data_IF_865988416383
#
_entry.id   IF_865988416383
#
_cell.length_a   1.000
_cell.length_b   1.000
_cell.length_c   1.000
_cell.angle_alpha   90.00
_cell.angle_beta   90.00
_cell.angle_gamma   90.00
#
_symmetry.space_group_name_H-M   'P 1'
#
loop_
_entity.id
_entity.type
_entity.pdbx_description
1 polymer ?
#
# COMPACT_ATOMS: atom_id res chain seq x y z
N UNK A 1 -13.03 -5.90 3.84
CA UNK A 1 -12.83 -4.54 3.95
C UNK A 1 -13.87 -3.19 4.57
N UNK A 2 -14.29 -2.42 5.06
CA UNK A 2 -14.64 -1.22 4.71
C UNK A 2 -13.73 -0.14 4.24
N UNK A 3 -15.25 0.07 3.07
CA UNK A 3 -14.40 0.64 1.99
C UNK A 3 -14.21 2.29 2.61
N UNK A 4 -13.08 3.16 2.12
CA UNK A 4 -12.61 4.59 3.06
C UNK A 4 -11.87 4.37 4.10
N UNK A 5 -11.51 3.37 4.24
CA UNK A 5 -10.45 3.35 6.07
C UNK A 5 -8.92 3.79 5.52
N UNK A 6 -8.83 4.63 6.26
CA UNK A 6 -7.21 4.97 5.91
C UNK A 6 -6.29 4.73 7.09
N UNK A 7 -5.36 4.26 6.64
CA UNK A 7 -4.16 3.30 6.75
C UNK A 7 -2.94 3.50 6.06
N UNK A 8 -1.95 3.83 7.07
CA UNK A 8 -0.31 4.57 6.96
C UNK A 8 0.20 3.42 6.22
N UNK A 9 0.78 3.50 5.32
CA UNK A 9 2.27 2.45 5.08
C UNK A 9 3.53 3.11 5.10
N UNK A 10 5.02 2.89 5.95
CA UNK A 10 6.04 2.88 6.61
C UNK A 10 7.05 2.10 5.68
N UNK A 11 8.09 3.09 5.06
CA UNK A 11 8.93 2.56 4.53
C UNK A 11 10.63 3.37 4.55
N UNK A 12 11.34 2.83 3.78
CA UNK A 12 12.84 3.51 3.15
C UNK A 12 12.49 3.39 1.78
N UNK A 13 11.51 2.95 1.15
CA UNK A 13 11.63 2.71 -0.26
C UNK A 13 11.68 4.20 -1.29
N UNK A 14 11.83 3.72 -2.44
CA UNK A 14 12.14 4.73 -3.37
C UNK A 14 10.41 5.67 -3.85
N UNK A 15 11.08 6.62 -3.54
CA UNK A 15 10.45 8.38 -3.76
C UNK A 15 9.32 7.80 -4.83
N UNK A 16 9.77 7.42 -6.19
CA UNK A 16 9.23 7.53 -7.56
C UNK A 16 9.96 6.04 -8.01
N UNK A 17 9.03 5.94 -8.84
CA UNK A 17 9.06 4.50 -10.01
C UNK A 17 10.88 4.77 -10.52
N UNK A 18 11.50 5.96 -11.18
CA UNK A 18 12.43 6.56 -11.85
C UNK A 18 13.44 6.39 -10.87
N UNK A 19 13.83 6.46 -9.93
CA UNK A 19 14.79 6.87 -8.33
C UNK A 19 14.88 4.98 -7.99
N UNK A 20 16.63 4.57 -8.43
CA UNK A 20 17.05 3.64 -8.57
C UNK A 20 17.53 3.22 -6.73
N UNK A 21 18.19 4.57 -5.68
CA UNK A 21 18.21 4.43 -4.66
C UNK A 21 17.34 4.67 -3.82
N UNK A 22 16.97 3.47 -2.58
CA UNK A 22 16.12 4.21 -1.49
C UNK A 22 15.92 5.27 -0.59
N UNK A 23 14.96 5.76 0.06
CA UNK A 23 15.23 6.90 0.97
C UNK A 23 15.98 6.70 1.69
N UNK A 24 17.19 7.60 2.54
CA UNK A 24 17.51 7.71 3.35
C UNK A 24 16.93 7.73 5.34
N UNK A 25 15.63 8.40 4.92
CA UNK A 25 14.66 8.74 5.99
C UNK A 25 13.83 7.34 5.83
N UNK A 26 13.21 7.58 6.75
CA UNK A 26 11.95 6.59 6.49
C UNK A 26 10.71 7.60 5.94
N UNK A 27 10.07 7.06 5.53
CA UNK A 27 9.33 7.88 4.38
C UNK A 27 7.39 6.79 5.53
N UNK A 28 6.46 7.97 5.45
CA UNK A 28 5.23 7.64 5.32
C UNK A 28 4.17 7.94 4.46
N UNK A 29 3.28 7.26 4.03
CA UNK A 29 1.91 7.67 3.10
C UNK A 29 0.98 7.35 3.42
N UNK A 30 -0.27 7.58 3.58
CA UNK A 30 -1.74 7.59 4.24
C UNK A 30 -2.31 7.53 2.66
N UNK A 31 -3.10 5.84 2.53
CA UNK A 31 -3.34 5.79 1.88
C UNK A 31 -5.40 4.94 1.86
N UNK A 32 -6.25 4.58 1.45
CA UNK A 32 -7.46 4.28 1.49
C UNK A 32 -7.76 2.52 1.44
N UNK A 33 -8.20 1.56 2.52
CA UNK A 33 -8.79 0.55 2.10
C UNK A 33 -9.47 0.48 1.11
N UNK A 34 -9.74 -0.30 -0.03
CA UNK A 34 -10.60 -0.67 -1.09
C UNK A 34 -11.50 -2.13 -1.01
N UNK A 35 -12.68 -2.01 -1.32
CA UNK A 35 -13.32 -3.18 -1.49
C UNK A 35 -12.82 -4.54 -2.47
N UNK A 36 -12.35 -5.34 -1.49
CA UNK A 36 -11.57 -6.69 -2.24
C UNK A 36 -12.36 -7.00 -3.26
N UNK A 37 -13.42 -7.26 -3.40
CA UNK A 37 -13.69 -7.91 -4.60
C UNK A 37 -13.77 -6.71 -5.62
N UNK A 38 -14.03 -5.75 -5.74
CA UNK A 38 -13.53 -4.45 -6.27
C UNK A 38 -12.19 -4.94 -6.89
N UNK A 39 -11.37 -4.83 -6.17
CA UNK A 39 -9.70 -5.07 -6.29
C UNK A 39 -9.27 -5.89 -6.91
N UNK A 40 -10.10 -7.55 -6.29
CA UNK A 40 -10.10 -8.38 -7.33
C UNK A 40 -10.49 -8.53 -9.01
N UNK A 41 -11.34 -7.55 -9.16
CA UNK A 41 -11.89 -7.70 -10.61
C UNK A 41 -11.11 -6.88 -10.97
N UNK A 42 -10.22 -6.27 -11.21
CA UNK A 42 -9.13 -4.80 -11.64
C UNK A 42 -8.05 -5.54 -11.47
N UNK A 43 -7.46 -6.41 -10.86
CA UNK A 43 -6.70 -7.62 -10.91
C UNK A 43 -7.03 -8.82 -10.95
N UNK A 44 -7.33 -9.41 -12.38
CA UNK A 44 -8.06 -10.58 -12.73
C UNK A 44 -6.72 -11.39 -12.76
N UNK A 45 -5.68 -10.46 -13.67
CA UNK A 45 -3.87 -11.59 -14.27
C UNK A 45 -3.40 -11.71 -12.73
N UNK A 46 -3.73 -10.58 -11.82
CA UNK A 46 -2.62 -10.86 -10.42
C UNK A 46 -2.73 -11.33 -9.74
N UNK A 47 -4.17 -11.91 -9.99
CA UNK A 47 -4.66 -13.19 -9.01
C UNK A 47 -4.48 -12.65 -7.26
N UNK A 48 -5.71 -11.77 -6.72
CA UNK A 48 -6.02 -11.16 -5.69
C UNK A 48 -6.59 -12.29 -4.73
N UNK A 49 -5.74 -12.72 -4.30
CA UNK A 49 -6.28 -14.19 -3.18
C UNK A 49 -6.59 -13.15 -1.44
N UNK A 50 -7.67 -14.21 -0.93
CA UNK A 50 -8.94 -13.82 0.25
C UNK A 50 -7.41 -13.44 1.48
N UNK A 51 -6.21 -13.74 1.46
CA UNK A 51 -5.07 -13.39 2.28
C UNK A 51 -4.70 -11.79 2.11
N UNK A 52 -4.88 -11.07 1.05
CA UNK A 52 -4.85 -10.34 0.36
C UNK A 52 -5.44 -8.22 0.66
N UNK A 53 -5.31 -7.80 1.22
CA UNK A 53 -5.81 -6.10 1.02
C UNK A 53 -5.61 -5.40 0.27
N UNK A 54 -6.49 -4.23 -0.11
CA UNK A 54 -5.96 -3.50 -1.55
C UNK A 54 -6.19 -2.01 -0.81
N UNK A 55 -5.40 -1.16 -0.57
CA UNK A 55 -5.19 0.20 -0.82
C UNK A 55 -5.09 1.01 -2.02
N UNK A 56 -5.61 2.31 -2.06
CA UNK A 56 -5.00 3.27 -3.58
C UNK A 56 -4.97 4.53 -2.87
N UNK A 57 -4.66 5.52 -3.08
CA UNK A 57 -4.71 7.06 -3.64
C UNK A 57 -4.16 7.80 -4.70
N UNK A 58 -4.71 8.51 -5.00
CA UNK A 58 -4.28 9.17 -6.28
C UNK A 58 -2.91 9.91 -6.11
N UNK A 59 -1.66 9.28 -6.45
CA UNK A 59 -0.02 9.87 -6.61
C UNK A 59 0.31 9.34 -5.17
N UNK A 60 -0.23 8.41 -4.55
CA UNK A 60 0.15 8.06 -3.29
C UNK A 60 0.38 6.56 -3.32
N UNK A 61 1.69 5.89 -3.05
CA UNK A 61 1.79 4.61 -3.24
C UNK A 61 2.86 4.03 -2.02
N UNK A 62 2.88 2.42 -1.79
CA UNK A 62 4.13 1.89 -1.49
C UNK A 62 5.46 1.86 -2.82
N UNK A 63 6.60 1.46 -2.82
CA UNK A 63 7.30 1.64 -4.41
C UNK A 63 7.90 0.34 -3.82
N UNK A 64 9.30 0.52 -4.99
CA UNK A 64 10.11 -0.55 -5.14
C UNK A 64 10.97 -0.78 -3.12
N UNK A 65 11.57 -1.73 -2.85
CA UNK A 65 11.86 -1.89 -1.74
C UNK A 65 11.11 -1.54 -0.32
N UNK A 66 9.84 -0.83 -0.10
CA UNK A 66 9.00 -1.05 0.73
C UNK A 66 8.87 -2.34 0.70
N UNK A 67 8.60 -3.50 0.63
CA UNK A 67 7.98 -4.56 0.48
C UNK A 67 8.58 -5.52 2.22
N UNK A 68 7.83 -5.89 2.81
CA UNK A 68 7.77 -5.70 4.39
C UNK A 68 7.64 -4.96 5.65
N UNK A 69 7.40 -3.57 5.02
CA UNK A 69 7.12 -2.60 5.69
C UNK A 69 5.58 -2.66 6.03
N UNK A 70 5.47 -2.40 7.55
CA UNK A 70 3.98 -2.61 7.96
C UNK A 70 2.94 -1.59 6.91
N UNK A 71 1.60 -2.17 7.29
CA UNK A 71 0.88 -1.32 7.32
C UNK A 71 0.09 -0.85 8.04
N UNK A 72 -0.41 0.11 8.78
CA UNK A 72 -1.25 0.87 9.71
C UNK A 72 -2.26 1.02 9.55
N UNK A 73 -3.34 0.91 10.70
CA UNK A 73 -4.62 1.51 10.84
C UNK A 73 -4.68 1.94 12.69
N UNK A 74 -4.75 3.18 12.59
CA UNK A 74 -5.12 3.44 14.36
C UNK A 74 -4.08 2.89 15.50
N UNK A 75 -2.49 2.89 14.92
CA UNK A 75 -1.67 2.37 15.76
C UNK A 75 -1.58 0.39 15.89
N UNK A 76 -2.63 0.53 15.10
CA UNK A 76 -2.31 -1.19 14.63
C UNK A 76 -1.90 -2.01 13.64
N UNK A 77 -1.11 -2.92 13.52
CA UNK A 77 -0.72 -3.62 12.35
C UNK A 77 -2.18 -4.39 11.55
N UNK A 78 -1.81 -4.11 10.33
CA UNK A 78 -3.53 -4.68 9.52
C UNK A 78 -2.67 -5.87 8.85
#
# INVERSE_FOLDING_TARGET
>A
YPNDVEVTVLGWGTTHRDVQRPSDDLRAVTIRLVNHNECKKKHRAGGVTNTMVCAIEKGKDACMFDSGGPLIRNNILI
#
